data_IF_704857964531
#
_entry.id   IF_704857964531
#
_cell.length_a   1.000
_cell.length_b   1.000
_cell.length_c   1.000
_cell.angle_alpha   90.00
_cell.angle_beta   90.00
_cell.angle_gamma   90.00
#
_symmetry.space_group_name_H-M   'P 1'
#
loop_
_entity.id
_entity.type
_entity.pdbx_description
1 polymer ?
#
# COMPACT_ATOMS: atom_id res chain seq x y z
N UNK A 1 0.65 26.22 -5.29
CA UNK A 1 0.34 26.01 -6.71
C UNK A 1 -1.68 27.09 -6.40
N UNK A 2 -1.27 28.06 -7.68
CA UNK A 2 -2.40 28.84 -7.60
C UNK A 2 -3.55 28.79 -9.01
N UNK A 3 -4.77 28.56 -9.09
CA UNK A 3 -5.62 28.40 -10.27
C UNK A 3 -4.43 29.46 -11.58
N UNK A 4 -4.62 30.58 -10.75
CA UNK A 4 -3.95 31.51 -12.00
C UNK A 4 -2.82 31.40 -12.85
N UNK A 5 -2.05 30.01 -12.54
CA UNK A 5 -1.10 29.42 -13.15
C UNK A 5 -1.40 28.62 -14.12
N UNK A 6 -2.40 28.16 -14.22
CA UNK A 6 -2.83 26.96 -15.04
C UNK A 6 -3.91 27.70 -16.02
N UNK A 7 -4.28 28.89 -16.20
CA UNK A 7 -5.21 29.59 -17.18
C UNK A 7 -4.60 30.47 -17.93
N UNK A 8 -4.60 30.44 -19.55
CA UNK A 8 -4.34 31.68 -20.04
C UNK A 8 -5.49 32.47 -20.14
N UNK A 9 -5.01 33.59 -19.47
CA UNK A 9 -5.40 35.01 -18.89
C UNK A 9 -6.47 35.61 -20.28
N UNK A 10 -5.61 35.22 -21.34
CA UNK A 10 -6.07 35.88 -22.78
C UNK A 10 -6.97 35.05 -23.10
N UNK A 11 -6.90 34.09 -22.87
CA UNK A 11 -8.03 33.38 -23.63
C UNK A 11 -9.37 32.65 -22.59
N UNK A 12 -9.82 33.45 -22.14
CA UNK A 12 -10.84 33.63 -21.26
C UNK A 12 -12.15 33.95 -22.36
N UNK A 13 -13.36 32.80 -21.88
CA UNK A 13 -13.55 32.06 -21.03
C UNK A 13 -12.85 30.78 -20.38
N UNK A 14 -12.93 30.05 -19.58
CA UNK A 14 -12.23 28.55 -19.35
C UNK A 14 -13.28 28.29 -18.27
N UNK A 15 -13.44 27.10 -18.83
CA UNK A 15 -13.71 25.72 -18.07
C UNK A 15 -12.44 24.84 -17.42
N UNK A 16 -12.38 25.09 -16.12
CA UNK A 16 -11.48 24.35 -15.62
C UNK A 16 -11.97 22.74 -14.65
N UNK A 17 -11.56 21.77 -14.93
CA UNK A 17 -11.95 20.28 -14.42
C UNK A 17 -11.04 20.12 -13.69
N UNK A 18 -11.38 19.81 -11.85
CA UNK A 18 -10.67 19.56 -11.12
C UNK A 18 -11.48 18.45 -10.10
N UNK A 19 -9.89 17.42 -9.86
CA UNK A 19 -10.34 16.28 -9.59
C UNK A 19 -10.05 16.18 -8.02
N UNK A 20 -10.35 15.18 -7.32
CA UNK A 20 -10.38 15.37 -6.24
C UNK A 20 -9.44 13.85 -6.01
N UNK A 21 -8.38 13.38 -5.66
CA UNK A 21 -7.54 12.27 -5.52
C UNK A 21 -7.34 12.51 -4.34
N UNK A 22 -8.24 11.13 -3.54
CA UNK A 22 -7.69 10.79 -2.34
C UNK A 22 -8.18 12.39 -1.23
N UNK A 23 -7.02 13.00 -0.84
CA UNK A 23 -6.93 14.14 0.13
C UNK A 23 -6.56 15.68 -0.64
N UNK A 24 -5.89 14.91 -1.65
CA UNK A 24 -4.93 16.10 -2.86
C UNK A 24 -6.10 16.53 -4.11
N UNK A 25 -6.43 17.80 -4.06
CA UNK A 25 -7.47 18.48 -4.61
C UNK A 25 -6.55 19.57 -6.13
N UNK A 26 -6.64 18.65 -7.03
CA UNK A 26 -5.60 19.10 -8.04
C UNK A 26 -6.80 18.96 -9.29
N UNK A 27 -5.76 20.20 -10.27
CA UNK A 27 -6.56 20.71 -11.52
C UNK A 27 -5.88 19.49 -12.90
N UNK A 28 -7.26 19.10 -13.21
CA UNK A 28 -6.94 17.80 -13.82
C UNK A 28 -6.67 19.24 -15.36
N UNK A 29 -7.53 19.36 -16.22
CA UNK A 29 -7.28 19.58 -17.15
C UNK A 29 -7.96 21.29 -17.37
N UNK A 30 -7.53 22.21 -18.55
CA UNK A 30 -8.26 23.49 -18.58
C UNK A 30 -8.66 23.44 -19.87
N UNK A 31 -10.14 23.80 -20.36
CA UNK A 31 -10.34 23.72 -21.51
C UNK A 31 -10.83 25.31 -21.85
N UNK A 32 -9.99 25.96 -22.68
CA UNK A 32 -10.34 27.02 -22.98
C UNK A 32 -11.50 27.54 -24.07
N UNK A 33 -12.56 28.48 -23.73
CA UNK A 33 -13.65 28.46 -24.08
C UNK A 33 -13.80 29.63 -25.86
N UNK A 34 -12.51 29.47 -26.02
CA UNK A 34 -12.49 29.45 -27.89
C UNK A 34 -12.71 28.26 -28.51
N UNK A 35 -13.18 27.13 -28.04
CA UNK A 35 -13.22 25.49 -29.03
C UNK A 35 -14.64 25.39 -29.44
N UNK A 36 -14.62 24.84 -30.78
CA UNK A 36 -16.31 24.41 -31.28
C UNK A 36 -16.36 23.34 -29.96
N UNK A 37 -18.32 23.34 -29.75
CA UNK A 37 -18.78 22.59 -29.12
C UNK A 37 -18.52 20.52 -29.33
N UNK A 38 -17.73 20.68 -30.43
CA UNK A 38 -17.58 19.02 -31.32
C UNK A 38 -15.99 19.15 -29.79
N UNK A 39 -15.10 19.97 -30.35
CA UNK A 39 -13.81 20.07 -29.50
C UNK A 39 -14.02 19.63 -28.17
N UNK A 40 -15.23 20.60 -27.47
CA UNK A 40 -15.47 20.09 -26.03
C UNK A 40 -15.82 19.42 -25.47
N UNK A 41 -16.75 18.98 -26.42
CA UNK A 41 -17.06 17.50 -26.21
C UNK A 41 -16.38 16.37 -26.24
N UNK A 42 -15.36 16.04 -27.11
CA UNK A 42 -13.97 15.50 -27.30
C UNK A 42 -13.16 15.36 -26.27
N UNK A 43 -13.17 16.80 -25.68
CA UNK A 43 -12.05 17.02 -24.35
C UNK A 43 -12.62 16.44 -23.39
N UNK A 44 -14.13 16.62 -23.09
CA UNK A 44 -14.65 15.79 -21.85
C UNK A 44 -14.77 14.29 -21.64
N UNK A 45 -14.90 14.05 -23.23
CA UNK A 45 -14.46 12.25 -23.18
C UNK A 45 -13.69 11.64 -22.90
N UNK A 46 -12.36 12.73 -23.31
CA UNK A 46 -11.06 12.19 -23.28
C UNK A 46 -10.77 12.36 -21.89
N UNK A 47 -11.19 13.73 -21.22
CA UNK A 47 -10.91 14.00 -19.69
C UNK A 47 -11.73 12.76 -18.70
N UNK A 48 -12.92 12.44 -19.00
CA UNK A 48 -13.71 11.00 -18.83
C UNK A 48 -12.21 9.66 -18.68
N UNK A 49 -12.27 9.18 -19.94
CA UNK A 49 -11.18 8.44 -20.30
C UNK A 49 -10.25 8.33 -19.31
N UNK A 50 -9.32 9.09 -19.08
CA UNK A 50 -7.97 8.95 -18.49
C UNK A 50 -8.39 9.26 -17.33
N UNK A 51 -9.15 9.70 -16.31
CA UNK A 51 -9.84 9.57 -15.21
C UNK A 51 -9.75 8.27 -14.75
N UNK A 52 -11.01 7.80 -15.08
CA UNK A 52 -11.47 6.17 -15.00
C UNK A 52 -10.28 5.15 -15.16
N UNK A 53 -9.18 5.17 -16.50
CA UNK A 53 -8.29 4.46 -16.13
C UNK A 53 -7.19 4.78 -14.96
N UNK A 54 -7.13 6.17 -14.43
CA UNK A 54 -6.25 6.23 -13.26
C UNK A 54 -6.86 5.58 -12.08
N UNK A 55 -8.08 6.30 -11.52
CA UNK A 55 -8.72 5.25 -11.08
C UNK A 55 -8.74 3.58 -10.52
N UNK A 56 -8.92 3.04 -11.69
CA UNK A 56 -8.77 1.55 -12.24
C UNK A 56 -7.44 1.21 -12.00
N UNK A 57 -6.11 1.97 -12.52
CA UNK A 57 -4.97 1.43 -11.66
C UNK A 57 -4.52 1.38 -10.50
N UNK A 58 -5.12 2.59 -9.68
CA UNK A 58 -4.96 2.64 -8.30
C UNK A 58 -5.60 1.46 -7.90
N UNK A 59 -6.88 0.96 -7.86
CA UNK A 59 -8.19 -0.14 -7.25
C UNK A 59 -6.96 -0.93 -7.39
N UNK A 60 -6.25 -1.40 -8.89
CA UNK A 60 -5.56 -2.88 -8.33
C UNK A 60 -4.24 -2.40 -7.94
N UNK A 61 -3.67 -1.24 -7.93
CA UNK A 61 -2.14 -1.00 -6.70
C UNK A 61 -2.71 -1.08 -5.25
N UNK A 62 -3.93 -0.90 -4.89
CA UNK A 62 -4.33 -1.08 -3.45
C UNK A 62 -4.33 -1.97 -3.32
N UNK A 63 -5.13 -2.76 -3.78
CA UNK A 63 -5.04 -4.42 -3.76
C UNK A 63 -3.62 -5.27 -3.83
N UNK A 64 -2.90 -4.76 -4.46
CA UNK A 64 -1.98 -5.41 -4.81
C UNK A 64 -0.70 -5.12 -3.12
N UNK A 65 -1.34 -3.81 -2.97
CA UNK A 65 -0.25 -3.62 -1.75
C UNK A 65 -1.00 -3.83 -0.13
N UNK A 66 -1.93 -4.22 -0.30
CA UNK A 66 -2.52 -4.80 0.95
C UNK A 66 -2.34 -6.60 0.90
N UNK A 67 -2.12 -6.68 0.00
CA UNK A 67 -1.96 -8.56 -0.39
C UNK A 67 0.22 -8.64 0.21
N UNK A 68 0.35 -7.94 -0.50
CA UNK A 68 2.22 -8.09 0.13
C UNK A 68 2.16 -7.68 1.49
N UNK A 69 1.27 -6.77 2.40
CA UNK A 69 1.52 -6.53 3.79
C UNK A 69 0.76 -7.52 4.52
N UNK A 70 -0.15 -8.24 3.93
CA UNK A 70 -0.77 -9.77 4.58
C UNK A 70 0.38 -10.64 4.60
N UNK A 71 0.95 -11.06 2.87
CA UNK A 71 2.01 -12.05 3.24
C UNK A 71 2.85 -11.81 4.04
N UNK A 72 3.55 -10.42 4.28
CA UNK A 72 4.94 -10.19 5.29
C UNK A 72 4.72 -10.63 6.68
N UNK A 73 2.93 -9.96 6.53
CA UNK A 73 3.07 -10.47 8.76
C UNK A 73 2.77 -11.96 8.71
N UNK A 74 2.17 -12.79 7.71
CA UNK A 74 1.85 -14.06 8.12
C UNK A 74 3.31 -14.32 8.20
N UNK A 75 4.43 -14.17 7.39
CA UNK A 75 5.70 -14.72 7.33
C UNK A 75 6.34 -13.97 8.71
N UNK A 76 5.94 -12.86 9.32
CA UNK A 76 6.57 -13.22 10.58
C UNK A 76 6.15 -13.82 11.84
N UNK A 77 4.53 -13.87 11.70
CA UNK A 77 3.92 -14.87 12.82
C UNK A 77 4.29 -16.36 12.61
N UNK A 78 4.82 -16.83 11.44
CA UNK A 78 5.44 -18.07 10.88
C UNK A 78 6.77 -18.26 11.46
N UNK A 79 7.55 -17.05 11.51
CA UNK A 79 9.09 -17.25 12.28
C UNK A 79 8.94 -16.91 13.14
N UNK A 80 8.11 -16.43 14.23
CA UNK A 80 7.95 -16.42 15.70
C UNK A 80 7.14 -17.69 15.87
N UNK A 81 6.76 -18.16 15.73
CA UNK A 81 6.07 -19.15 16.07
C UNK A 81 7.63 -20.42 15.71
N UNK A 82 8.18 -20.61 15.17
CA UNK A 82 9.06 -21.46 15.06
C UNK A 82 10.23 -21.13 15.95
N UNK A 83 10.69 -19.97 15.89
CA UNK A 83 11.75 -19.46 16.86
C UNK A 83 10.86 -19.89 18.35
N UNK A 84 9.98 -19.46 18.72
CA UNK A 84 9.14 -20.10 19.94
C UNK A 84 9.29 -21.44 20.44
N UNK A 85 8.87 -22.16 19.18
CA UNK A 85 9.51 -23.95 19.14
C UNK A 85 11.14 -24.21 19.43
N UNK A 86 11.55 -23.49 18.96
CA UNK A 86 13.27 -24.00 18.71
C UNK A 86 13.62 -23.85 20.35
N UNK A 87 13.09 -22.69 20.89
CA UNK A 87 13.29 -22.12 22.17
C UNK A 87 13.18 -23.00 23.47
N UNK A 88 11.46 -23.42 23.47
CA UNK A 88 10.78 -24.95 24.21
C UNK A 88 11.48 -25.93 24.45
N UNK A 89 11.95 -25.99 23.06
CA UNK A 89 13.03 -27.61 23.12
C UNK A 89 14.07 -27.50 23.44
N UNK A 90 15.25 -26.37 23.24
CA UNK A 90 16.78 -26.85 23.48
C UNK A 90 16.31 -26.34 25.35
N UNK A 91 15.30 -25.76 25.76
CA UNK A 91 14.87 -25.63 27.22
C UNK A 91 14.70 -26.67 27.89
N UNK A 92 13.86 -27.45 27.21
CA UNK A 92 13.45 -29.03 27.37
C UNK A 92 14.90 -29.95 27.35
N UNK A 93 15.37 -29.50 26.72
CA UNK A 93 16.91 -30.54 26.57
C UNK A 93 17.50 -30.38 27.42
N UNK A 94 17.71 -29.34 27.48
CA UNK A 94 19.41 -28.47 28.70
C UNK A 94 18.74 -29.01 30.20
N UNK A 95 17.18 -28.96 30.65
CA UNK A 95 16.06 -29.47 31.86
C UNK A 95 16.56 -30.74 31.63
N UNK A 96 16.64 -31.96 30.97
CA UNK A 96 16.84 -33.61 30.68
C UNK A 96 18.17 -33.89 31.46
N UNK A 97 19.02 -33.06 30.41
CA UNK A 97 20.33 -33.71 30.47
C UNK A 97 21.03 -32.93 32.24
N UNK A 98 20.55 -31.76 32.98
CA UNK A 98 20.66 -31.66 33.94
C UNK A 98 20.09 -32.37 35.22
N UNK A 99 18.66 -33.23 34.65
CA UNK A 99 18.20 -34.13 35.61
C UNK A 99 18.68 -34.84 35.37
N UNK A 100 19.40 -35.94 34.87
CA UNK A 100 20.21 -36.70 34.07
C UNK A 100 21.39 -37.03 34.87
N UNK A 101 22.32 -35.83 35.01
CA UNK A 101 23.30 -35.49 35.64
C UNK A 101 23.51 -35.72 37.06
N UNK A 102 22.56 -35.45 37.51
CA UNK A 102 21.77 -34.99 39.13
C UNK A 102 21.77 -36.77 39.73
N UNK A 103 20.65 -37.36 38.60
CA UNK A 103 20.53 -38.49 39.28
C UNK A 103 21.60 -39.55 39.24
N UNK A 104 22.70 -39.41 38.15
CA UNK A 104 23.75 -40.35 37.74
C UNK A 104 24.55 -40.07 38.77
N UNK A 105 24.93 -38.20 39.65
CA UNK A 105 25.64 -38.25 40.11
C UNK A 105 25.29 -38.97 41.44
N UNK A 106 23.87 -38.90 42.13
CA UNK A 106 23.38 -39.36 43.07
C UNK A 106 23.16 -40.91 43.12
N UNK A 107 23.69 -42.00 42.10
CA UNK A 107 24.06 -42.89 42.04
C UNK A 107 25.27 -43.37 42.38
N UNK A 108 26.43 -42.06 42.01
CA UNK A 108 27.68 -42.76 42.02
C UNK A 108 28.39 -42.43 43.89
N UNK A 109 27.11 -42.08 44.23
CA UNK A 109 27.59 -42.11 45.94
C UNK A 109 27.00 -42.86 46.91
N UNK A 110 26.43 -43.88 46.43
CA UNK A 110 25.84 -45.35 46.98
C UNK A 110 27.06 -46.12 46.83
#
# INVERSE_FOLDING_TARGET
MTLRSHMDIDRLPALVLITRMRATTEIFTVINGNVGVNELMSSLIQAQEVLGEQQGQRSRGEERINDEAYQQSLAVDRAKEESKRLAERQELEAKTRLESEIQAAAQKKE
#
